data_IF_525342111193
#
_entry.id   IF_525342111193
#
_cell.length_a   1.000
_cell.length_b   1.000
_cell.length_c   1.000
_cell.angle_alpha   90.00
_cell.angle_beta   90.00
_cell.angle_gamma   90.00
#
_symmetry.space_group_name_H-M   'P 1'
#
loop_
_entity.id
_entity.type
_entity.pdbx_description
1 polymer ?
#
# COMPACT_ATOMS: atom_id res chain seq x y z
N UNK A 1 -15.26 -4.22 -0.61
CA UNK A 1 -15.05 -4.94 -0.14
C UNK A 1 -14.04 -5.28 1.18
N UNK A 2 -14.48 -5.42 1.88
CA UNK A 2 -13.56 -4.96 3.71
C UNK A 2 -12.05 -5.97 3.32
N UNK A 3 -12.03 -6.64 2.89
CA UNK A 3 -10.85 -7.32 2.59
C UNK A 3 -9.45 -6.62 1.90
N UNK A 4 -10.31 -6.09 0.60
CA UNK A 4 -8.91 -5.42 -0.18
C UNK A 4 -8.81 -4.26 0.81
N UNK A 5 -9.59 -4.00 1.42
CA UNK A 5 -9.55 -2.69 2.03
C UNK A 5 -8.46 -2.69 3.35
N UNK A 6 -8.42 -3.68 3.51
CA UNK A 6 -7.93 -3.59 4.96
C UNK A 6 -6.37 -4.27 4.71
N UNK A 7 -5.96 -4.95 3.58
CA UNK A 7 -4.93 -5.33 2.68
C UNK A 7 -4.06 -4.31 2.32
N UNK A 8 -5.24 -3.60 1.76
CA UNK A 8 -4.22 -2.23 0.98
C UNK A 8 -4.06 -1.62 1.86
N UNK A 9 -4.71 -1.36 3.00
CA UNK A 9 -4.48 -0.25 4.22
C UNK A 9 -3.00 -0.78 4.92
N UNK A 10 -2.78 -2.04 4.82
CA UNK A 10 -1.67 -2.71 5.29
C UNK A 10 -0.49 -2.70 4.57
N UNK A 11 -0.73 -2.70 2.90
CA UNK A 11 0.42 -2.50 1.98
C UNK A 11 0.87 -1.53 1.81
N UNK A 12 0.03 -0.23 2.20
CA UNK A 12 0.35 1.03 2.45
C UNK A 12 1.37 1.14 3.70
N UNK A 13 0.89 1.12 4.77
CA UNK A 13 1.31 1.16 6.46
C UNK A 13 3.05 0.54 5.93
N UNK A 14 2.93 -0.91 5.43
CA UNK A 14 4.26 -1.82 4.86
C UNK A 14 5.23 -0.97 4.17
N UNK A 15 4.68 -0.27 2.92
CA UNK A 15 5.49 0.41 2.07
C UNK A 15 5.86 1.58 2.88
N UNK A 16 5.17 2.59 3.77
CA UNK A 16 5.60 3.86 4.27
C UNK A 16 6.79 3.58 5.26
N UNK A 17 6.73 2.21 5.86
CA UNK A 17 7.76 2.05 6.68
C UNK A 17 9.06 1.44 5.65
N UNK A 18 8.95 0.79 5.17
CA UNK A 18 10.36 0.17 3.94
C UNK A 18 10.76 1.92 3.59
N UNK A 19 10.16 2.57 2.96
CA UNK A 19 10.40 3.96 2.09
C UNK A 19 11.04 4.90 3.40
N UNK A 20 10.60 4.68 5.21
CA UNK A 20 11.20 5.61 5.79
C UNK A 20 12.35 4.82 6.14
N UNK A 21 12.11 3.63 6.11
CA UNK A 21 13.65 2.96 7.06
C UNK A 21 14.68 3.23 5.44
N UNK A 22 14.31 2.85 4.18
CA UNK A 22 15.26 2.87 3.22
C UNK A 22 15.97 4.27 3.09
N UNK A 23 15.20 5.49 3.66
CA UNK A 23 15.72 6.76 3.24
C UNK A 23 16.97 7.11 4.56
N UNK A 24 16.66 6.42 5.62
CA UNK A 24 17.24 6.12 7.32
C UNK A 24 18.72 5.75 6.85
N UNK A 25 18.50 4.56 6.22
CA UNK A 25 19.62 3.80 6.04
C UNK A 25 20.32 4.08 4.82
N UNK A 26 19.91 5.20 3.82
CA UNK A 26 20.48 5.18 2.80
C UNK A 26 20.79 3.84 1.40
N UNK A 27 19.33 3.11 2.03
CA UNK A 27 19.49 2.30 1.15
C UNK A 27 17.77 2.15 -0.13
N UNK A 28 18.45 2.16 -1.24
CA UNK A 28 17.61 3.02 -2.46
C UNK A 28 16.16 1.85 -2.69
N UNK A 29 17.19 0.83 -2.71
CA UNK A 29 16.38 -0.57 -3.29
C UNK A 29 15.02 -0.88 -2.37
N UNK A 30 15.46 -0.70 -0.84
CA UNK A 30 14.39 -0.65 -0.02
C UNK A 30 13.49 0.39 0.21
N UNK A 31 13.67 1.39 -0.40
CA UNK A 31 12.65 2.59 -0.19
C UNK A 31 12.09 2.34 -1.50
N UNK A 32 12.53 1.86 -2.94
CA UNK A 32 11.86 1.28 -4.18
C UNK A 32 10.81 0.36 -3.82
N UNK A 33 11.18 -0.81 -3.03
CA UNK A 33 10.36 -1.93 -2.75
C UNK A 33 8.99 -0.97 -1.86
N UNK A 34 9.66 0.20 -0.74
CA UNK A 34 8.51 0.81 0.25
C UNK A 34 7.29 1.61 -1.04
N UNK A 35 8.20 2.10 -1.87
CA UNK A 35 7.23 2.84 -2.98
C UNK A 35 6.17 1.97 -3.46
N UNK A 36 6.70 0.96 -4.03
CA UNK A 36 6.23 -0.19 -5.07
C UNK A 36 4.75 -0.97 -4.02
N UNK A 37 4.88 -1.18 -2.64
CA UNK A 37 3.85 -1.36 -2.17
C UNK A 37 2.90 -0.49 -1.41
N UNK A 38 3.28 0.60 -1.63
CA UNK A 38 2.47 1.93 -1.45
C UNK A 38 1.43 2.30 -2.28
N UNK A 39 1.91 1.86 -3.06
CA UNK A 39 1.24 2.41 -4.85
C UNK A 39 0.28 0.90 -4.89
N UNK A 40 0.35 -0.24 -4.21
CA UNK A 40 -0.14 -1.66 -4.71
C UNK A 40 -1.14 -1.43 -3.79
N UNK A 41 -0.80 -0.87 -2.65
CA UNK A 41 -2.11 -0.45 -1.49
C UNK A 41 -3.14 -0.17 -1.80
N UNK A 42 -2.90 1.10 -2.34
CA UNK A 42 -3.83 2.27 -2.74
C UNK A 42 -4.38 1.78 -3.75
N UNK A 43 -3.86 1.13 -4.95
CA UNK A 43 -4.41 0.44 -5.81
C UNK A 43 -5.81 -0.85 -5.58
N UNK A 44 -5.34 -1.29 -4.53
CA UNK A 44 -6.32 -2.22 -3.91
C UNK A 44 -7.19 -1.96 -3.15
N UNK A 45 -7.22 -0.94 -2.65
CA UNK A 45 -7.90 -0.03 -1.02
C UNK A 45 -8.77 0.45 -2.22
N UNK A 46 -8.51 1.27 -3.35
CA UNK A 46 -9.39 2.04 -4.47
C UNK A 46 -10.22 0.56 -4.79
N UNK A 47 -9.78 -0.62 -5.47
CA UNK A 47 -10.50 -1.41 -6.05
C UNK A 47 -11.99 -1.75 -4.90
N UNK A 48 -11.47 -2.29 -3.65
CA UNK A 48 -12.32 -2.52 -2.88
C UNK A 48 -13.34 -1.71 -2.67
N UNK A 49 -13.10 0.02 -2.84
CA UNK A 49 -13.94 0.64 -2.30
C UNK A 49 -15.03 0.82 -3.59
N UNK A 50 -14.25 0.77 -4.76
CA UNK A 50 -15.23 0.78 -6.00
C UNK A 50 -16.24 -1.00 -6.17
N UNK A 51 -15.35 -2.03 -5.68
CA UNK A 51 -16.53 -2.82 -5.65
C UNK A 51 -17.99 -2.65 -4.60
N UNK A 52 -17.19 -2.13 -3.31
CA UNK A 52 -18.61 -1.54 -2.27
C UNK A 52 -19.12 -0.78 -2.93
N UNK A 53 -19.30 0.07 -3.66
CA UNK A 53 -19.89 1.29 -4.36
C UNK A 53 -21.13 0.56 -5.61
N UNK A 54 -20.39 -0.82 -6.31
CA UNK A 54 -20.91 -1.34 -7.28
C UNK A 54 -21.83 -2.40 -6.75
N UNK A 55 -21.60 -2.81 -5.56
CA UNK A 55 -22.56 -4.07 -4.94
C UNK A 55 -24.29 -3.24 -4.29
N UNK A 56 -24.56 -2.57 -4.35
CA UNK A 56 -25.79 -2.05 -3.78
C UNK A 56 -26.77 -2.87 -4.71
#
# INVERSE_FOLDING_TARGET
MNKDRIVGAAKEIKGSVKETIGKAVGDAKLQSDGKVDKVDGKIQNAVGGLKDALKK
#
